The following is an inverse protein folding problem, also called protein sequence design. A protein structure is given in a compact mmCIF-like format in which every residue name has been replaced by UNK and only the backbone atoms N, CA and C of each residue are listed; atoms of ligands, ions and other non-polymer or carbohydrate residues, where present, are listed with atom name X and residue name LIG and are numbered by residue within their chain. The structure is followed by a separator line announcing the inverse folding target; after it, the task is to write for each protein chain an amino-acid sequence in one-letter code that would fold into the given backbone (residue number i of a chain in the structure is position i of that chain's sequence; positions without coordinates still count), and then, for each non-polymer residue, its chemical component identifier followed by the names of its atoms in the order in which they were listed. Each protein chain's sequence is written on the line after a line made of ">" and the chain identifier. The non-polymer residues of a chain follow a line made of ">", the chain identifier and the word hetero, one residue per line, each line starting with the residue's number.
data_IF_820447899955
#
_entry.id   IF_820447899955
#
_cell.length_a   1.000
_cell.length_b   1.000
_cell.length_c   1.000
_cell.angle_alpha   90.00
_cell.angle_beta   90.00
_cell.angle_gamma   90.00
#
_symmetry.space_group_name_H-M   'P 1'
#
loop_
_entity.id
_entity.type
_entity.pdbx_description
1 polymer ?
#
# COMPACT_ATOMS: atom_id res chain seq x y z
N UNK A 1 28.68 -8.21 -5.73
CA UNK A 1 27.05 -8.56 -5.25
C UNK A 1 26.17 -7.94 -4.68
N UNK A 2 26.76 -8.10 -3.59
CA UNK A 2 26.27 -6.72 -2.24
C UNK A 2 25.49 -5.59 -2.45
N UNK A 3 26.25 -4.63 -3.22
CA UNK A 3 25.88 -3.85 -3.41
C UNK A 3 24.42 -3.57 -5.09
N UNK A 4 24.56 -4.87 -5.27
CA UNK A 4 23.43 -4.73 -6.54
C UNK A 4 22.18 -5.33 -5.92
N UNK A 5 22.61 -6.04 -5.07
CA UNK A 5 21.14 -6.20 -4.56
C UNK A 5 20.63 -5.23 -3.74
N UNK A 6 21.45 -4.38 -2.78
CA UNK A 6 20.89 -3.26 -2.25
C UNK A 6 20.15 -2.08 -3.32
N UNK A 7 21.08 -2.09 -4.76
CA UNK A 7 20.25 -0.95 -5.22
C UNK A 7 18.82 -1.43 -5.70
N UNK A 8 19.01 -2.81 -6.16
CA UNK A 8 17.67 -3.31 -6.42
C UNK A 8 16.52 -3.29 -5.42
N UNK A 9 17.25 -3.72 -3.77
CA UNK A 9 16.23 -3.38 -2.74
C UNK A 9 15.46 -2.20 -3.00
N UNK A 10 16.76 -1.11 -2.89
CA UNK A 10 16.06 0.55 -3.12
C UNK A 10 15.11 0.75 -4.34
N UNK A 11 15.28 0.34 -5.50
CA UNK A 11 14.23 0.90 -6.54
C UNK A 11 13.08 -0.08 -6.22
N UNK A 12 13.25 -1.52 -5.86
CA UNK A 12 11.42 -2.02 -5.20
C UNK A 12 11.39 -1.17 -4.53
N UNK A 13 11.75 -0.88 -3.28
CA UNK A 13 10.86 -0.09 -2.69
C UNK A 13 10.08 0.76 -3.11
N UNK A 14 11.04 1.84 -3.59
CA UNK A 14 10.13 2.96 -4.40
C UNK A 14 9.61 2.52 -5.16
N UNK A 15 9.54 1.60 -5.91
CA UNK A 15 8.43 1.30 -7.22
C UNK A 15 7.23 1.19 -6.25
N UNK A 16 7.20 0.34 -5.60
CA UNK A 16 6.27 -0.46 -4.69
C UNK A 16 5.46 0.59 -3.77
N UNK A 17 6.20 1.40 -2.92
CA UNK A 17 5.43 2.68 -2.86
C UNK A 17 4.71 3.71 -3.20
N UNK A 18 5.28 3.91 -4.40
CA UNK A 18 4.48 4.70 -5.38
C UNK A 18 3.81 4.04 -5.81
N UNK A 19 3.64 2.70 -6.68
CA UNK A 19 2.20 1.75 -6.78
C UNK A 19 1.46 1.81 -6.05
N UNK A 20 1.82 1.35 -4.34
CA UNK A 20 0.48 1.82 -3.73
C UNK A 20 -0.37 2.98 -3.37
N UNK A 21 0.42 4.21 -3.77
CA UNK A 21 0.02 5.65 -3.06
C UNK A 21 -1.07 5.42 -4.71
N UNK A 22 -0.34 4.99 -5.91
CA UNK A 22 -1.70 5.21 -7.15
C UNK A 22 -2.92 4.19 -7.08
N UNK A 23 -2.45 3.09 -6.20
CA UNK A 23 -3.47 2.04 -6.23
C UNK A 23 -4.42 2.72 -5.25
N UNK A 24 -4.15 3.59 -4.52
CA UNK A 24 -5.14 3.70 -3.38
C UNK A 24 -5.94 5.33 -3.79
N UNK A 25 -5.65 5.89 -4.45
CA UNK A 25 -5.84 6.77 -5.36
C UNK A 25 -6.73 6.42 -6.61
N UNK A 26 -6.77 5.13 -6.91
CA UNK A 26 -7.38 4.49 -7.98
C UNK A 26 -8.83 3.65 -7.21
N UNK A 27 -8.28 3.31 -6.21
CA UNK A 27 -9.60 2.68 -5.38
C UNK A 27 -10.75 3.50 -5.07
N UNK A 28 -9.92 4.82 -4.64
CA UNK A 28 -10.98 6.16 -4.11
C UNK A 28 -11.86 6.44 -5.00
N UNK A 29 -11.28 6.90 -6.35
CA UNK A 29 -11.82 7.64 -7.42
C UNK A 29 -12.50 6.39 -8.51
N UNK A 30 -12.29 5.17 -8.24
CA UNK A 30 -12.87 3.99 -9.14
C UNK A 30 -14.29 3.90 -7.90
N UNK A 31 -14.14 3.90 -6.27
CA UNK A 31 -15.52 3.96 -5.85
C UNK A 31 -16.51 5.14 -6.08
N UNK A 32 -16.05 6.30 -5.89
CA UNK A 32 -16.43 7.71 -6.24
C UNK A 32 -16.83 7.48 -7.96
N UNK A 33 -16.35 6.94 -8.95
CA UNK A 33 -17.14 6.82 -10.54
C UNK A 33 -18.23 5.82 -10.48
N UNK A 34 -17.99 4.64 -9.43
CA UNK A 34 -18.76 3.35 -9.44
C UNK A 34 -19.80 3.86 -8.95
N UNK A 35 -20.26 5.02 -8.01
CA UNK A 35 -21.43 5.45 -7.31
C UNK A 35 -22.20 6.10 -8.46
N UNK A 36 -21.37 7.29 -9.26
CA UNK A 36 -21.85 7.64 -10.31
C UNK A 36 -22.46 6.99 -11.50
N UNK A 37 -21.65 5.89 -12.14
CA UNK A 37 -22.04 4.68 -13.09
C UNK A 37 -22.86 4.23 -12.46
N UNK A 38 -23.46 3.70 -11.42
CA UNK A 38 -24.00 2.12 -10.94
C UNK A 38 -25.07 2.78 -9.94
N UNK A 39 -24.61 3.65 -8.96
CA UNK A 39 -25.96 4.19 -8.06
C UNK A 39 -25.20 3.52 -6.37
N UNK A 40 -23.64 2.75 -6.15
CA UNK A 40 -23.25 1.94 -5.33
C UNK A 40 -21.61 2.54 -5.27
N UNK A 41 -21.10 2.76 -4.01
CA UNK A 41 -19.64 3.04 -3.95
C UNK A 41 -18.82 1.47 -3.85
N UNK A 42 -19.25 0.46 -3.97
CA UNK A 42 -18.66 -0.79 -3.60
C UNK A 42 -19.66 -1.71 -3.87
N UNK A 43 -19.40 -2.85 -4.47
CA UNK A 43 -20.28 -4.23 -4.76
C UNK A 43 -19.13 -5.08 -4.67
N UNK A 44 -18.34 -5.52 -4.39
CA UNK A 44 -17.64 -6.79 -4.01
C UNK A 44 -17.34 -7.45 -5.27
N UNK A 45 -17.03 -7.55 -6.46
CA UNK A 45 -17.49 -7.52 -7.88
C UNK A 45 -15.84 -8.13 -7.61
N UNK A 46 -15.56 -8.58 -8.89
CA UNK A 46 -14.10 -9.91 -8.95
C UNK A 46 -13.02 -8.23 -9.11
N UNK A 47 -13.34 -7.46 -9.29
CA UNK A 47 -12.22 -6.07 -9.89
C UNK A 47 -11.96 -5.55 -8.69
N UNK A 48 -13.01 -4.78 -7.70
CA UNK A 48 -13.12 -4.50 -6.66
C UNK A 48 -12.34 -4.93 -5.59
N UNK A 49 -12.53 -6.51 -5.42
CA UNK A 49 -11.80 -7.30 -4.49
C UNK A 49 -10.75 -7.78 -4.66
N UNK A 50 -9.89 -7.77 -6.13
CA UNK A 50 -8.89 -8.03 -6.31
C UNK A 50 -7.77 -6.74 -5.94
N UNK A 51 -8.34 -5.25 -6.00
CA UNK A 51 -8.10 -4.49 -6.05
C UNK A 51 -7.54 -4.15 -4.18
N UNK A 52 -8.57 -4.61 -3.71
CA UNK A 52 -8.69 -4.83 -1.87
C UNK A 52 -7.77 -5.55 -2.07
N UNK A 53 -7.34 -6.57 -2.19
CA UNK A 53 -6.85 -7.97 -1.82
C UNK A 53 -4.97 -7.47 -1.97
N UNK A 54 -4.95 -6.57 -3.43
CA UNK A 54 -3.44 -6.05 -3.79
C UNK A 54 -3.09 -4.95 -2.69
N UNK A 55 -3.67 -3.81 -2.11
CA UNK A 55 -3.82 -2.98 -1.53
C UNK A 55 -3.64 -3.64 -0.42
N UNK A 56 -4.22 -4.62 0.72
CA UNK A 56 -3.38 -5.37 1.65
C UNK A 56 -2.45 -5.61 1.48
N UNK A 57 -1.69 -6.46 0.11
CA UNK A 57 -0.78 -7.19 0.17
C UNK A 57 0.37 -5.90 0.18
N UNK A 58 0.29 -5.32 -0.49
CA UNK A 58 1.16 -3.68 -0.41
C UNK A 58 1.31 -2.90 1.03
N UNK A 59 0.11 -2.44 1.90
CA UNK A 59 0.66 -2.46 3.19
C UNK A 59 0.65 -3.46 3.95
N UNK A 60 0.70 -4.46 3.64
CA UNK A 60 1.48 -5.81 4.56
C UNK A 60 2.80 -5.45 3.95
N UNK A 61 3.43 -5.39 2.90
CA UNK A 61 4.74 -5.38 3.12
C UNK A 61 5.51 -4.05 3.49
N UNK A 62 4.89 -2.59 2.94
CA UNK A 62 5.09 -1.29 3.68
C UNK A 62 5.29 -1.45 4.84
N UNK A 63 4.16 -2.11 5.63
CA UNK A 63 4.29 -2.43 7.23
C UNK A 63 5.31 -2.97 7.51
N UNK A 64 5.42 -4.03 7.19
CA UNK A 64 6.55 -4.59 7.96
C UNK A 64 8.06 -3.96 7.93
N UNK A 65 8.66 -4.03 6.73
CA UNK A 65 9.49 -2.80 6.01
C UNK A 65 10.14 -1.58 6.67
N UNK A 66 8.71 -0.87 6.93
CA UNK A 66 9.12 0.27 8.17
C UNK A 66 9.16 0.19 9.23
N UNK A 67 8.33 -1.12 9.76
CA UNK A 67 8.97 -1.53 10.95
C UNK A 67 10.32 -2.21 11.68
N UNK A 68 10.85 -2.27 10.33
CA UNK A 68 12.54 -3.50 10.25
C UNK A 68 13.59 -1.69 10.68
N UNK A 69 13.06 -0.92 9.95
CA UNK A 69 14.10 0.11 9.83
C UNK A 69 14.05 1.01 10.77
N UNK A 70 13.20 1.01 11.49
CA UNK A 70 12.81 1.81 12.34
C UNK A 70 13.45 1.56 14.01
N UNK A 71 14.06 0.65 14.37
CA UNK A 71 14.44 -0.23 15.48
C UNK A 71 15.39 0.79 16.05
N UNK A 72 15.48 2.25 15.83
CA UNK A 72 16.64 2.79 16.42
C UNK A 72 15.70 4.68 17.52
N UNK A 73 14.64 4.63 17.51
CA UNK A 73 14.42 5.61 18.12
C UNK A 73 12.79 5.77 18.50
N UNK A 74 12.87 5.74 19.88
CA UNK A 74 11.60 5.71 21.06
C UNK A 74 10.94 6.68 20.22
N UNK A 75 10.14 5.80 19.57
CA UNK A 75 8.83 6.51 18.81
C UNK A 75 7.48 5.84 18.78
N UNK A 76 6.92 5.40 19.82
CA UNK A 76 5.30 4.47 20.06
C UNK A 76 4.28 5.31 19.14
N UNK A 77 4.60 6.72 19.09
CA UNK A 77 3.53 6.74 17.80
C UNK A 77 3.29 6.53 16.63
N UNK A 78 4.74 6.34 15.85
CA UNK A 78 4.34 5.70 14.66
C UNK A 78 4.62 4.59 14.34
N UNK A 79 4.68 3.89 15.34
CA UNK A 79 4.52 1.93 15.67
C UNK A 79 2.94 2.16 15.40
N UNK A 80 1.99 3.05 16.25
CA UNK A 80 0.75 3.06 16.60
C UNK A 80 0.10 3.33 14.73
N UNK A 81 0.77 4.54 14.21
CA UNK A 81 0.45 5.01 12.94
C UNK A 81 0.58 3.79 11.98
N UNK A 82 1.49 2.75 11.92
CA UNK A 82 1.97 1.92 10.99
C UNK A 82 0.86 0.82 11.22
N UNK A 83 0.30 0.47 12.48
CA UNK A 83 -0.78 -0.40 12.87
C UNK A 83 -2.29 -0.29 12.72
N UNK A 84 -2.29 0.97 13.07
CA UNK A 84 -4.01 1.18 12.25
C UNK A 84 -4.52 1.18 11.03
#
# INVERSE_FOLDING_TARGET
>A
KSELNQQLNYWSYRVISLGFIFLTIGILSGAVWANEAWGYYWSWDPKETWAFITWIVFTMYLHIRTNIKWKGTNSALWRLLDFL
#
